data_IF_057187091476
#
_entry.id   IF_057187091476
#
_cell.length_a   1.000
_cell.length_b   1.000
_cell.length_c   1.000
_cell.angle_alpha   90.00
_cell.angle_beta   90.00
_cell.angle_gamma   90.00
#
_symmetry.space_group_name_H-M   'P 1'
#
loop_
_entity.id
_entity.type
_entity.pdbx_description
1 polymer ?
#
# COMPACT_ATOMS: atom_id res chain seq x y z
N UNK A 1 -60.53 7.29 0.80
CA UNK A 1 -59.89 7.09 -1.07
C UNK A 1 -59.28 7.52 -1.56
N UNK A 2 -58.22 7.59 -1.59
CA UNK A 2 -57.31 7.87 -2.83
C UNK A 2 -55.92 7.64 -2.09
N UNK A 3 -55.06 7.06 -2.60
CA UNK A 3 -53.84 6.72 -2.88
C UNK A 3 -52.13 7.35 -1.85
N UNK A 4 -51.76 6.16 -1.77
CA UNK A 4 -50.43 6.39 -1.38
C UNK A 4 -49.24 5.44 -2.68
N UNK A 5 -49.43 5.97 -3.74
CA UNK A 5 -48.60 5.51 -4.78
C UNK A 5 -47.46 6.07 -4.94
N UNK A 6 -46.92 7.11 -4.27
CA UNK A 6 -45.68 8.01 -4.36
C UNK A 6 -44.59 7.47 -3.67
N UNK A 7 -44.65 6.59 -3.00
CA UNK A 7 -43.26 6.39 -1.90
C UNK A 7 -42.86 5.39 -2.08
N UNK A 8 -43.04 4.37 -2.74
CA UNK A 8 -42.48 3.65 -3.30
C UNK A 8 -41.06 3.89 -4.85
N UNK A 9 -41.51 4.74 -5.35
CA UNK A 9 -40.36 5.20 -6.00
C UNK A 9 -39.17 6.24 -5.79
N UNK A 10 -38.98 6.13 -4.80
CA UNK A 10 -38.11 6.69 -3.95
C UNK A 10 -36.86 6.07 -3.21
N UNK A 11 -37.59 4.93 -3.18
CA UNK A 11 -36.52 3.66 -2.11
C UNK A 11 -35.51 2.95 -3.29
N UNK A 12 -35.61 3.20 -4.30
CA UNK A 12 -35.04 1.91 -5.72
C UNK A 12 -34.03 3.02 -5.99
N UNK A 13 -33.40 4.02 -5.59
CA UNK A 13 -32.57 4.95 -6.27
C UNK A 13 -31.59 4.85 -5.55
N UNK A 14 -31.32 4.42 -3.73
CA UNK A 14 -30.44 5.08 -3.44
C UNK A 14 -29.35 3.39 -3.11
N UNK A 15 -29.56 2.58 -4.31
CA UNK A 15 -28.82 0.78 -3.77
C UNK A 15 -27.81 1.33 -5.06
N UNK A 16 -27.42 2.33 -6.11
CA UNK A 16 -26.52 2.17 -7.08
C UNK A 16 -25.27 2.58 -7.05
N UNK A 17 -25.31 3.47 -5.64
CA UNK A 17 -23.82 3.91 -5.18
C UNK A 17 -22.92 3.28 -3.89
N UNK A 18 -23.56 1.93 -3.64
CA UNK A 18 -23.07 1.01 -3.09
C UNK A 18 -21.51 0.40 -3.58
N UNK A 19 -21.36 -0.15 -5.23
CA UNK A 19 -20.66 -0.92 -5.64
C UNK A 19 -19.39 -0.59 -6.54
N UNK A 20 -18.92 0.67 -5.89
CA UNK A 20 -17.39 0.90 -6.04
C UNK A 20 -16.63 0.13 -5.04
N UNK A 21 -16.79 -1.35 -4.99
CA UNK A 21 -15.69 -1.48 -3.93
C UNK A 21 -14.42 -1.56 -4.73
N UNK A 22 -13.46 0.06 -4.63
CA UNK A 22 -11.99 -0.39 -5.01
C UNK A 22 -11.34 -1.14 -4.59
N UNK A 23 -10.87 -1.99 -5.29
CA UNK A 23 -10.04 -3.30 -5.21
C UNK A 23 -8.78 -2.68 -5.32
N UNK A 24 -7.92 -1.99 -4.38
CA UNK A 24 -6.95 -1.55 -3.79
C UNK A 24 -6.81 -3.13 -3.25
N UNK A 25 -5.10 -3.73 -3.95
CA UNK A 25 -4.52 -4.78 -3.73
C UNK A 25 -4.49 -4.42 -1.99
N UNK A 26 -4.80 -5.90 -1.22
CA UNK A 26 -4.75 -5.52 0.29
C UNK A 26 -3.46 -5.43 1.03
N UNK A 27 -3.00 -4.62 1.95
CA UNK A 27 -1.57 -4.42 2.17
C UNK A 27 -0.90 -5.76 2.67
N UNK A 28 0.50 -5.80 2.16
CA UNK A 28 1.17 -6.87 2.48
C UNK A 28 1.75 -6.67 3.89
N UNK A 29 1.62 -7.61 4.79
CA UNK A 29 1.99 -7.41 6.39
C UNK A 29 2.39 -8.81 6.30
N UNK A 30 4.09 -8.53 6.63
CA UNK A 30 5.20 -9.68 7.28
C UNK A 30 5.86 -9.55 8.06
N UNK A 31 6.26 -10.15 9.11
CA UNK A 31 6.94 -10.16 10.54
C UNK A 31 8.74 -10.53 9.83
N UNK A 32 9.29 -9.68 10.46
CA UNK A 32 10.79 -9.42 9.89
C UNK A 32 11.76 -10.03 11.38
N UNK A 33 12.50 -11.03 11.44
CA UNK A 33 13.58 -10.87 12.61
C UNK A 33 14.58 -9.42 12.42
N UNK A 34 14.85 -9.14 13.54
CA UNK A 34 15.84 -8.11 13.83
C UNK A 34 14.70 -6.60 13.74
N UNK A 35 15.21 -5.55 14.59
CA UNK A 35 14.98 -4.22 14.56
C UNK A 35 14.65 -3.25 13.38
N UNK A 36 13.61 -2.10 13.47
CA UNK A 36 13.33 -1.80 12.62
C UNK A 36 14.36 -0.68 12.00
N UNK A 37 15.39 -0.38 12.74
CA UNK A 37 16.71 0.27 12.53
C UNK A 37 17.48 -0.74 11.63
N UNK A 38 17.42 -1.82 11.92
CA UNK A 38 18.45 -2.78 10.85
C UNK A 38 17.63 -2.95 9.89
N UNK A 39 16.31 -3.32 9.73
CA UNK A 39 15.84 -3.81 8.54
C UNK A 39 15.65 -2.41 7.24
N UNK A 40 15.36 -1.51 8.00
CA UNK A 40 14.80 -0.48 7.29
C UNK A 40 15.83 -0.12 6.03
N UNK A 41 16.97 -0.07 6.41
CA UNK A 41 17.96 0.35 5.57
C UNK A 41 18.06 -0.96 4.11
N UNK A 42 17.89 -1.76 4.29
CA UNK A 42 17.39 -3.32 3.46
C UNK A 42 16.39 -2.99 2.68
N UNK A 43 15.02 -2.52 3.29
CA UNK A 43 14.47 -2.52 2.59
C UNK A 43 14.36 -1.31 1.64
N UNK A 44 14.77 -0.25 1.79
CA UNK A 44 14.51 1.24 1.36
C UNK A 44 15.80 0.62 -0.03
N UNK A 45 16.73 0.16 0.53
CA UNK A 45 17.50 -0.31 -1.02
C UNK A 45 16.69 -1.40 -1.51
N UNK A 46 16.19 -2.30 -1.30
CA UNK A 46 15.95 -3.58 -2.32
C UNK A 46 14.41 -2.42 -3.31
N UNK A 47 13.57 -1.90 -2.49
CA UNK A 47 12.88 -0.63 -3.11
C UNK A 47 13.39 -0.19 -4.14
N UNK A 48 14.36 0.25 -3.95
CA UNK A 48 14.85 1.19 -4.59
C UNK A 48 15.73 0.49 -6.08
N UNK A 49 15.76 -0.85 -5.88
CA UNK A 49 16.06 -2.17 -6.95
C UNK A 49 14.70 -2.07 -7.88
N UNK A 50 14.00 -2.76 -6.86
CA UNK A 50 12.79 -3.42 -7.74
C UNK A 50 11.82 -1.94 -8.59
N UNK A 51 11.98 -0.97 -7.95
CA UNK A 51 10.98 -0.10 -8.77
C UNK A 51 11.96 0.75 -9.23
N UNK A 52 12.68 0.54 -10.64
CA UNK A 52 13.46 1.10 -11.19
C UNK A 52 13.38 3.01 -10.92
N UNK A 53 14.05 3.68 -11.55
CA UNK A 53 14.01 5.15 -11.65
C UNK A 53 13.42 6.08 -10.17
N UNK A 54 12.81 5.33 -9.29
CA UNK A 54 12.79 5.84 -7.71
C UNK A 54 13.84 5.95 -6.58
N UNK A 55 13.78 6.85 -6.22
CA UNK A 55 14.89 6.71 -4.96
C UNK A 55 13.29 6.81 -3.10
N UNK A 56 13.27 5.67 -3.01
CA UNK A 56 12.73 5.10 -1.68
C UNK A 56 13.37 6.65 -0.55
N UNK A 57 11.82 7.31 0.27
CA UNK A 57 12.39 8.19 1.06
C UNK A 57 12.24 7.83 2.04
N UNK A 58 12.87 7.62 3.47
CA UNK A 58 12.98 7.24 4.81
C UNK A 58 12.43 8.02 5.54
N UNK A 59 11.47 8.18 6.68
CA UNK A 59 10.87 8.67 7.32
C UNK A 59 10.96 8.13 8.89
N UNK A 60 10.18 8.79 9.86
CA UNK A 60 10.42 8.78 10.95
C UNK A 60 8.80 8.58 10.97
N UNK A 61 8.78 7.33 11.42
CA UNK A 61 7.02 6.62 11.75
C UNK A 61 5.89 7.44 12.82
N UNK A 62 4.66 7.19 12.78
CA UNK A 62 3.93 7.49 14.20
C UNK A 62 3.78 7.13 15.23
N UNK A 63 5.01 6.23 15.53
CA UNK A 63 4.93 5.37 16.86
C UNK A 63 6.15 5.54 17.11
N UNK A 64 7.13 5.47 18.53
CA UNK A 64 8.16 5.24 18.56
C UNK A 64 8.87 4.26 18.28
N UNK A 65 10.10 4.02 17.28
CA UNK A 65 10.94 3.41 17.01
C UNK A 65 10.69 3.06 15.31
N UNK A 66 9.45 3.49 15.02
CA UNK A 66 9.07 3.09 13.67
C UNK A 66 9.78 3.72 12.81
N UNK A 67 9.28 3.50 11.45
CA UNK A 67 9.78 3.93 9.92
C UNK A 67 8.72 4.27 8.73
N UNK A 68 8.66 4.90 8.23
CA UNK A 68 8.04 5.26 7.10
C UNK A 68 9.05 5.29 5.84
N UNK A 69 9.15 4.40 4.87
CA UNK A 69 9.62 4.27 3.44
C UNK A 69 8.28 4.78 2.39
N UNK A 70 8.14 5.98 1.91
CA UNK A 70 7.81 5.80 0.68
C UNK A 70 8.14 5.92 -0.87
N UNK A 71 7.58 5.86 -1.25
CA UNK A 71 8.43 5.15 -3.18
C UNK A 71 7.77 6.15 -3.43
N UNK A 72 8.26 7.30 -4.41
CA UNK A 72 7.82 8.11 -5.17
C UNK A 72 8.23 8.07 -6.75
N UNK A 73 7.58 8.03 -8.10
CA UNK A 73 7.82 8.22 -8.81
C UNK A 73 8.68 10.19 -9.49
N UNK A 74 9.35 9.46 -10.47
CA UNK A 74 10.13 10.91 -10.62
C UNK A 74 9.37 11.88 -11.14
N UNK A 75 7.74 12.33 -11.35
CA UNK A 75 6.95 13.36 -11.40
C UNK A 75 6.79 13.94 -9.76
N UNK A 76 6.73 12.90 -8.66
CA UNK A 76 6.16 12.92 -7.53
C UNK A 76 4.79 12.50 -7.03
N UNK A 77 4.85 11.44 -8.33
CA UNK A 77 3.43 11.09 -7.35
C UNK A 77 3.71 9.39 -6.71
N UNK A 78 2.81 9.35 -5.53
CA UNK A 78 3.41 8.57 -4.76
C UNK A 78 3.13 7.15 -5.30
N UNK A 79 3.97 5.98 -5.39
CA UNK A 79 3.48 4.57 -5.96
C UNK A 79 3.21 3.76 -5.01
N UNK A 80 3.71 4.05 -3.27
CA UNK A 80 3.72 2.88 -2.58
C UNK A 80 4.18 3.97 -1.52
N UNK A 81 3.80 2.90 0.02
CA UNK A 81 4.45 3.08 1.15
C UNK A 81 4.69 1.71 2.23
N UNK A 82 5.48 2.23 2.86
CA UNK A 82 6.07 0.90 3.73
C UNK A 82 6.31 1.18 5.37
N UNK A 83 5.50 0.51 5.99
CA UNK A 83 5.42 1.26 7.37
C UNK A 83 6.08 0.05 7.67
N UNK A 84 7.20 -0.10 9.16
CA UNK A 84 8.32 -0.69 9.42
C UNK A 84 8.29 -0.57 11.20
N UNK A 85 7.82 -1.19 11.96
CA UNK A 85 7.41 -1.37 13.24
C UNK A 85 7.56 -1.99 13.69
N UNK A 86 8.13 -1.95 14.90
CA UNK A 86 8.76 -2.89 16.19
C UNK A 86 7.44 -3.14 16.94
N UNK A 87 7.77 -4.44 17.19
CA UNK A 87 6.98 -5.67 18.24
C UNK A 87 7.71 -5.48 19.07
N UNK A 88 6.89 -5.50 19.94
CA UNK A 88 7.32 -5.71 21.72
C UNK A 88 7.74 -6.83 22.12
N UNK A 89 7.52 -7.83 21.09
CA UNK A 89 7.86 -9.12 21.66
C UNK A 89 9.02 -9.91 20.87
N UNK A 90 9.53 -8.95 19.82
CA UNK A 90 10.73 -8.65 19.10
C UNK A 90 10.33 -8.78 17.81
N UNK A 91 11.74 -8.36 16.99
CA UNK A 91 11.20 -8.80 15.40
C UNK A 91 10.69 -6.94 15.47
N UNK A 92 10.14 -7.13 14.02
CA UNK A 92 9.40 -6.42 12.98
C UNK A 92 8.16 -6.38 12.54
N UNK A 93 7.29 -5.69 12.46
CA UNK A 93 5.97 -5.80 11.56
C UNK A 93 6.30 -4.54 10.40
N UNK A 94 6.52 -5.61 9.21
CA UNK A 94 6.15 -4.34 7.90
C UNK A 94 5.28 -4.37 6.71
N UNK A 95 4.78 -3.58 6.62
CA UNK A 95 3.44 -3.60 5.98
C UNK A 95 3.40 -2.67 5.05
N UNK A 96 3.31 -3.09 3.55
CA UNK A 96 3.11 -2.40 2.10
C UNK A 96 1.81 -2.24 2.18
N UNK A 97 1.60 -0.50 1.55
CA UNK A 97 0.59 0.00 0.82
C UNK A 97 0.60 0.57 -0.12
N UNK A 98 -0.07 0.28 -1.40
CA UNK A 98 -0.62 0.88 -2.93
C UNK A 98 -0.78 2.17 -2.10
N UNK A 99 -0.13 3.41 -3.65
CA UNK A 99 -0.39 4.59 -3.30
C UNK A 99 -1.56 4.96 -4.14
N UNK A 100 -2.65 5.45 -2.84
CA UNK A 100 -3.63 6.16 -3.80
C UNK A 100 -3.66 7.15 -5.15
N UNK A 101 -2.72 8.00 -5.40
CA UNK A 101 -2.10 9.00 -6.57
C UNK A 101 -2.13 7.77 -7.66
N UNK A 102 -1.17 6.86 -7.68
CA UNK A 102 -0.82 5.99 -8.51
C UNK A 102 -2.18 5.00 -8.64
N UNK A 103 -3.00 4.67 -7.96
CA UNK A 103 -4.46 4.08 -8.50
C UNK A 103 -5.32 5.24 -9.31
N UNK A 104 -5.90 6.27 -9.29
CA UNK A 104 -6.64 6.82 -9.64
C UNK A 104 -5.81 7.28 -11.08
N UNK A 105 -4.70 7.47 -11.04
CA UNK A 105 -3.55 8.08 -12.81
C UNK A 105 -3.97 6.43 -13.65
N UNK A 106 -3.94 5.17 -12.88
CA UNK A 106 -4.16 4.04 -13.71
C UNK A 106 -5.50 3.87 -14.05
N UNK A 107 -6.86 4.10 -13.22
CA UNK A 107 -8.31 4.16 -13.19
C UNK A 107 -8.42 5.15 -14.74
N UNK A 108 -7.65 6.27 -15.22
CA UNK A 108 -7.55 7.65 -15.54
C UNK A 108 -7.42 6.95 -17.23
N UNK A 109 -5.97 6.22 -16.93
CA UNK A 109 -4.96 5.77 -18.02
C UNK A 109 -5.26 4.57 -18.89
N UNK A 110 -6.32 4.22 -18.45
CA UNK A 110 -7.10 2.57 -18.79
C UNK A 110 -5.71 1.54 -18.59
N UNK A 111 -4.76 2.17 -17.51
CA UNK A 111 -3.77 1.11 -17.85
C UNK A 111 -3.85 0.15 -16.55
N UNK A 112 -3.49 -1.30 -16.64
CA UNK A 112 -4.81 -2.32 -16.08
C UNK A 112 -4.27 -2.78 -14.11
N UNK A 113 -4.89 -3.76 -14.16
CA UNK A 113 -4.54 -4.47 -12.95
C UNK A 113 -3.44 -4.96 -12.83
N UNK A 114 -2.17 -5.59 -13.50
CA UNK A 114 -1.56 -6.38 -13.71
C UNK A 114 -0.18 -5.14 -13.06
N UNK A 115 -0.17 -3.94 -13.81
CA UNK A 115 1.08 -2.99 -13.05
C UNK A 115 0.95 -3.31 -11.63
N UNK A 116 -0.69 -2.74 -11.62
CA UNK A 116 -0.37 -3.26 -9.47
C UNK A 116 0.28 -4.53 -9.03
N UNK A 117 -0.71 -5.24 -9.14
CA UNK A 117 -0.41 -6.68 -9.17
C UNK A 117 1.64 -6.89 -9.11
N UNK A 118 1.74 -6.57 -10.35
CA UNK A 118 3.13 -6.11 -10.67
C UNK A 118 4.10 -5.54 -9.14
N UNK A 119 4.14 -3.98 -9.01
CA UNK A 119 4.13 -3.63 -7.95
C UNK A 119 4.23 -3.94 -6.75
N UNK A 120 2.85 -4.88 -6.38
CA UNK A 120 2.56 -5.85 -5.32
C UNK A 120 4.06 -6.47 -4.72
N UNK A 121 3.74 -7.24 -6.01
CA UNK A 121 4.97 -8.71 -6.07
C UNK A 121 6.64 -7.77 -5.70
N UNK A 122 6.73 -6.56 -6.82
CA UNK A 122 7.93 -5.89 -6.30
C UNK A 122 8.46 -5.92 -4.99
N UNK A 123 7.14 -5.11 -4.09
CA UNK A 123 7.28 -4.51 -3.04
C UNK A 123 7.28 -6.25 -1.60
N UNK A 124 6.77 -7.05 -2.12
CA UNK A 124 6.48 -8.19 -1.70
C UNK A 124 8.33 -9.07 -1.23
N UNK A 125 8.81 -9.04 -2.53
CA UNK A 125 9.87 -9.61 -2.73
C UNK A 125 11.19 -8.78 -1.58
N UNK A 126 11.18 -7.56 -2.12
CA UNK A 126 12.43 -6.29 -1.54
C UNK A 126 12.07 -6.67 0.02
N UNK A 127 10.99 -6.63 0.45
CA UNK A 127 10.39 -6.61 1.65
C UNK A 127 11.05 -8.34 2.31
N UNK A 128 10.51 -9.46 1.80
CA UNK A 128 10.32 -10.79 2.15
C UNK A 128 12.48 -11.16 1.93
N UNK A 129 13.04 -10.48 1.03
CA UNK A 129 14.83 -11.01 1.11
C UNK A 129 15.18 -9.96 2.20
N UNK A 130 14.92 -9.03 2.89
CA UNK A 130 15.64 -8.46 3.77
C UNK A 130 15.54 -9.72 5.39
N UNK A 131 14.08 -10.12 4.97
CA UNK A 131 14.14 -11.09 6.36
C UNK A 131 14.96 -12.36 5.96
N UNK A 132 15.31 -12.63 5.03
CA UNK A 132 16.48 -13.77 4.52
C UNK A 132 17.48 -13.27 5.66
N UNK A 133 18.08 -11.97 4.80
CA UNK A 133 19.83 -11.40 5.66
C UNK A 133 19.57 -11.69 6.67
N UNK A 134 18.48 -11.18 7.17
CA UNK A 134 18.48 -11.00 8.88
C UNK A 134 18.52 -11.84 9.97
N UNK A 135 18.23 -13.21 9.43
CA UNK A 135 18.11 -14.90 9.83
C UNK A 135 19.97 -15.66 9.93
#
# INVERSE_FOLDING_TARGET
MRRPAAFLAFMLTIQILGGCSWVANDPIGMKLPGTSAQVTPCIANNLGKEFQDTVPVVEHGNTPGSREITINAPRGATLGFVTVEPVPSGGTTVTYYDGQLYWLSRVSSGVWPDVARDNWHRAERAIADCGKASA
#
